data_IF_923703567622
#
_entry.id   IF_923703567622
#
_cell.length_a   1.000
_cell.length_b   1.000
_cell.length_c   1.000
_cell.angle_alpha   90.00
_cell.angle_beta   90.00
_cell.angle_gamma   90.00
#
_symmetry.space_group_name_H-M   'P 1'
#
loop_
_entity.id
_entity.type
_entity.pdbx_description
1 polymer ?
#
# COMPACT_ATOMS: atom_id res chain seq x y z
N UNK A 1 5.72 5.34 -22.13
CA UNK A 1 4.33 4.21 -22.21
C UNK A 1 2.79 5.16 -22.74
N UNK A 2 2.51 4.34 -23.42
CA UNK A 2 1.59 4.44 -23.97
C UNK A 2 0.01 3.76 -22.61
N UNK A 3 -0.95 5.01 -22.26
CA UNK A 3 -2.05 5.07 -21.09
C UNK A 3 -3.23 4.84 -21.74
N UNK A 4 -3.75 3.86 -20.83
CA UNK A 4 -5.42 3.98 -21.30
C UNK A 4 -6.08 4.16 -20.05
N UNK A 5 -7.40 6.18 -20.68
CA UNK A 5 -7.88 6.40 -19.68
C UNK A 5 -9.33 5.62 -19.75
N UNK A 6 -9.82 5.58 -18.51
CA UNK A 6 -10.78 4.81 -18.31
C UNK A 6 -12.30 5.67 -17.78
N UNK A 7 -13.21 5.99 -18.50
CA UNK A 7 -14.20 6.67 -17.89
C UNK A 7 -14.65 6.07 -16.74
N UNK A 8 -15.30 7.34 -15.88
CA UNK A 8 -15.95 6.86 -14.61
C UNK A 8 -16.50 5.81 -14.11
N UNK A 9 -17.79 5.37 -14.97
CA UNK A 9 -18.78 3.82 -15.63
C UNK A 9 -17.82 2.82 -15.89
N UNK A 10 -16.72 2.82 -17.11
CA UNK A 10 -15.57 1.74 -16.81
C UNK A 10 -15.25 1.28 -15.41
N UNK A 11 -14.58 2.45 -14.47
CA UNK A 11 -14.22 1.78 -13.65
C UNK A 11 -15.11 1.07 -12.63
N UNK A 12 -16.02 2.14 -12.60
CA UNK A 12 -17.72 1.38 -11.95
C UNK A 12 -17.58 0.19 -12.05
N UNK A 13 -17.46 -0.53 -13.17
CA UNK A 13 -17.81 -1.78 -14.17
C UNK A 13 -17.02 -2.67 -13.75
N UNK A 14 -16.13 -1.87 -14.05
CA UNK A 14 -14.49 -3.27 -13.27
C UNK A 14 -14.19 -3.16 -12.16
N UNK A 15 -14.31 -2.11 -11.38
CA UNK A 15 -14.44 -2.46 -9.45
C UNK A 15 -14.91 -3.80 -9.15
N UNK A 16 -16.47 -3.67 -10.03
CA UNK A 16 -18.03 -4.67 -9.30
C UNK A 16 -17.70 -5.74 -10.23
N UNK A 17 -16.83 -5.96 -11.49
CA UNK A 17 -16.45 -7.15 -11.41
C UNK A 17 -16.03 -8.17 -10.94
N UNK A 18 -16.78 -9.56 -10.55
CA UNK A 18 -16.63 -10.62 -9.94
C UNK A 18 -15.89 -11.78 -11.18
N UNK A 19 -16.19 -11.65 -12.19
CA UNK A 19 -15.47 -12.04 -13.59
C UNK A 19 -14.53 -11.50 -14.12
N UNK A 20 -14.24 -12.14 -15.31
CA UNK A 20 -12.92 -11.75 -16.45
C UNK A 20 -14.13 -10.64 -17.14
N UNK A 21 -13.62 -9.62 -17.22
CA UNK A 21 -14.20 -8.10 -17.45
C UNK A 21 -13.15 -8.13 -19.59
N UNK A 22 -13.83 -8.41 -20.66
CA UNK A 22 -13.16 -8.32 -21.81
C UNK A 22 -13.70 -6.82 -22.04
N UNK A 23 -13.01 -6.45 -22.89
CA UNK A 23 -12.43 -5.15 -23.19
C UNK A 23 -12.87 -5.06 -24.58
N UNK A 24 -13.50 -4.20 -25.36
CA UNK A 24 -14.28 -4.09 -26.40
C UNK A 24 -13.90 -2.64 -27.15
N UNK A 25 -13.25 -2.36 -28.52
CA UNK A 25 -12.98 -1.21 -29.16
C UNK A 25 -14.67 -0.82 -29.25
N UNK A 26 -14.21 0.46 -29.87
CA UNK A 26 -15.70 1.55 -29.64
C UNK A 26 -16.07 0.58 -31.56
N UNK A 27 -15.38 0.10 -32.24
CA UNK A 27 -15.92 -0.62 -33.21
C UNK A 27 -16.74 -2.12 -33.10
N UNK A 28 -16.75 -2.21 -31.41
CA UNK A 28 -17.12 -3.57 -30.60
C UNK A 28 -16.86 -4.54 -30.86
N UNK A 29 -15.54 -4.55 -31.20
CA UNK A 29 -14.31 -5.67 -31.63
C UNK A 29 -13.81 -5.98 -30.11
N UNK A 30 -13.36 -7.18 -29.57
CA UNK A 30 -13.02 -7.51 -28.48
C UNK A 30 -11.56 -7.11 -29.03
N UNK A 31 -10.73 -6.49 -28.02
CA UNK A 31 -9.48 -5.55 -27.49
C UNK A 31 -8.48 -6.77 -26.79
N UNK A 32 -9.21 -6.97 -25.89
CA UNK A 32 -8.63 -7.50 -24.88
C UNK A 32 -9.57 -8.39 -23.79
N UNK A 33 -8.75 -8.45 -22.47
CA UNK A 33 -9.37 -8.61 -21.24
C UNK A 33 -8.41 -8.15 -20.06
N UNK A 34 -9.60 -7.43 -18.89
CA UNK A 34 -8.82 -6.96 -17.70
C UNK A 34 -9.44 -8.53 -16.76
N UNK A 35 -8.73 -8.68 -15.75
CA UNK A 35 -8.67 -9.55 -14.81
C UNK A 35 -9.44 -8.57 -13.60
N UNK A 36 -10.33 -9.32 -12.72
CA UNK A 36 -10.59 -8.59 -11.73
C UNK A 36 -9.94 -8.05 -10.49
N UNK A 37 -9.00 -9.09 -10.28
CA UNK A 37 -7.53 -9.24 -9.52
C UNK A 37 -6.98 -7.66 -9.70
N UNK A 38 -6.76 -7.04 -11.30
CA UNK A 38 -6.21 -5.97 -11.65
C UNK A 38 -7.53 -5.00 -11.17
N UNK A 39 -8.55 -5.10 -10.96
CA UNK A 39 -9.24 -4.19 -10.48
C UNK A 39 -9.13 -4.19 -8.92
N UNK A 40 -8.84 -5.13 -8.10
CA UNK A 40 -8.40 -5.11 -6.50
C UNK A 40 -6.66 -4.26 -6.53
N UNK A 41 -6.36 -4.63 -7.23
CA UNK A 41 -4.88 -3.51 -7.38
C UNK A 41 -4.90 -2.20 -7.87
N UNK A 42 -5.97 -2.00 -8.71
CA UNK A 42 -6.15 -0.64 -8.95
C UNK A 42 -6.82 0.09 -7.75
N UNK A 43 -7.86 -0.48 -6.89
CA UNK A 43 -8.52 -0.09 -5.98
C UNK A 43 -7.36 -0.04 -4.77
N UNK A 44 -6.08 -1.02 -4.32
CA UNK A 44 -5.15 -0.64 -3.54
C UNK A 44 -4.55 -0.01 -3.82
N UNK A 45 -3.99 0.55 -5.28
CA UNK A 45 -2.85 1.19 -5.76
C UNK A 45 -3.82 3.21 -5.37
N UNK A 46 -5.26 2.67 -5.80
CA UNK A 46 -5.85 4.40 -5.55
C UNK A 46 -5.67 4.66 -3.52
N UNK A 47 -5.97 3.64 -2.66
CA UNK A 47 -5.81 3.86 -1.69
C UNK A 47 -4.65 4.18 -1.09
N UNK A 48 -3.61 3.82 -1.90
CA UNK A 48 -2.15 4.16 -1.47
C UNK A 48 -1.75 5.44 -2.07
N UNK A 49 -2.61 6.07 -2.92
CA UNK A 49 -2.68 7.32 -3.48
C UNK A 49 -3.11 8.38 -2.53
N UNK A 50 -4.03 7.95 -2.14
CA UNK A 50 -4.81 8.36 -0.87
C UNK A 50 -4.39 8.75 -0.13
N UNK A 51 -3.38 8.08 0.55
CA UNK A 51 -2.60 8.08 2.01
C UNK A 51 -1.41 8.76 2.28
N UNK A 52 -1.79 10.46 2.09
CA UNK A 52 -0.94 11.49 3.04
C UNK A 52 0.39 10.89 3.64
N UNK A 53 0.46 9.87 4.27
CA UNK A 53 1.12 9.27 5.00
C UNK A 53 2.89 8.84 4.54
N UNK A 54 3.93 8.48 5.72
CA UNK A 54 4.84 8.41 5.82
C UNK A 54 5.04 6.65 4.64
N UNK A 55 5.57 5.92 3.83
CA UNK A 55 5.98 4.91 3.11
C UNK A 55 6.89 4.17 3.57
N UNK A 56 6.25 2.48 4.52
CA UNK A 56 7.63 1.97 4.84
C UNK A 56 7.62 1.19 3.94
N UNK A 57 9.07 0.53 4.23
CA UNK A 57 9.32 -0.68 3.79
C UNK A 57 8.86 -1.96 4.33
N UNK A 58 8.32 -3.13 3.89
CA UNK A 58 7.94 -4.23 4.59
C UNK A 58 9.21 -5.03 5.38
N UNK A 59 10.62 -4.69 5.14
CA UNK A 59 11.33 -5.16 6.04
C UNK A 59 11.61 -3.76 7.20
N UNK A 60 11.44 -2.65 7.16
CA UNK A 60 11.38 -1.46 8.16
C UNK A 60 10.22 -1.77 9.40
N UNK A 61 8.93 -1.98 8.53
CA UNK A 61 7.88 -2.79 9.46
C UNK A 61 8.07 -3.77 10.51
N UNK A 62 8.85 -5.02 9.87
CA UNK A 62 9.33 -5.89 10.30
C UNK A 62 10.16 -5.51 11.46
N UNK A 63 10.88 -4.56 11.03
CA UNK A 63 12.07 -4.42 12.10
C UNK A 63 11.67 -3.91 13.26
N UNK A 64 10.63 -2.68 12.90
CA UNK A 64 10.04 -2.62 14.15
C UNK A 64 8.78 -2.84 15.05
N UNK A 65 8.56 -4.04 14.23
CA UNK A 65 7.79 -5.26 15.26
C UNK A 65 9.02 -6.01 15.95
N UNK A 66 9.51 -6.56 15.44
CA UNK A 66 11.10 -7.57 16.23
C UNK A 66 11.31 -6.07 17.47
N UNK A 67 11.96 -5.02 17.38
CA UNK A 67 12.42 -4.25 18.21
C UNK A 67 11.35 -4.19 19.75
N UNK A 68 10.00 -3.67 18.71
CA UNK A 68 8.89 -3.83 20.14
C UNK A 68 8.58 -5.12 20.77
N UNK A 69 8.75 -6.13 20.23
CA UNK A 69 8.62 -7.50 20.95
C UNK A 69 9.93 -7.65 21.60
N UNK A 70 11.33 -7.51 21.55
CA UNK A 70 12.40 -7.42 21.92
C UNK A 70 12.44 -6.14 23.55
N UNK A 71 11.61 -5.43 23.23
CA UNK A 71 11.56 -4.19 24.22
C UNK A 71 10.46 -4.67 25.13
N UNK A 72 9.51 -5.57 24.85
CA UNK A 72 8.50 -5.87 25.62
C UNK A 72 8.85 -7.00 26.84
N UNK A 73 9.48 -7.83 25.79
CA UNK A 73 10.26 -9.05 26.62
C UNK A 73 11.45 -8.23 27.52
N UNK A 74 11.60 -7.22 27.45
CA UNK A 74 12.66 -7.09 28.49
C UNK A 74 12.53 -5.91 29.54
N UNK A 75 10.94 -5.12 29.37
CA UNK A 75 10.60 -4.25 30.01
C UNK A 75 8.99 -5.27 30.98
N UNK A 76 8.52 -5.41 30.38
CA UNK A 76 6.79 -6.31 30.04
C UNK A 76 6.40 -5.48 29.53
N UNK A 77 4.70 -5.59 29.53
CA UNK A 77 4.02 -4.83 28.49
C UNK A 77 4.00 -3.66 28.97
N UNK A 78 3.86 -2.19 27.78
CA UNK A 78 3.98 -1.45 27.66
C UNK A 78 2.53 -0.21 27.16
N UNK A 79 2.46 0.57 27.58
CA UNK A 79 1.32 1.20 26.42
C UNK A 79 1.43 2.09 25.58
N UNK A 80 0.42 2.69 24.82
CA UNK A 80 0.63 3.01 23.67
C UNK A 80 1.27 4.41 23.69
N UNK A 81 1.34 4.99 24.58
CA UNK A 81 2.38 6.35 25.04
C UNK A 81 3.74 5.98 24.64
N UNK A 82 4.36 4.93 25.42
CA UNK A 82 5.55 4.37 25.65
C UNK A 82 5.94 3.46 24.02
N UNK A 83 5.17 2.88 23.68
CA UNK A 83 5.13 2.53 22.17
C UNK A 83 5.68 3.40 21.30
N UNK A 84 4.74 4.73 21.15
CA UNK A 84 5.29 5.97 20.18
C UNK A 84 6.56 6.51 20.31
N UNK A 85 6.63 6.66 21.92
CA UNK A 85 8.37 7.52 21.89
C UNK A 85 9.35 6.55 21.47
N UNK A 86 8.86 4.71 21.94
CA UNK A 86 9.94 4.10 21.85
C UNK A 86 10.52 4.33 19.43
N UNK A 87 8.87 3.89 19.32
CA UNK A 87 9.79 3.85 18.17
C UNK A 87 9.89 5.00 17.25
N UNK A 88 9.59 6.21 17.26
CA UNK A 88 10.51 7.77 17.38
C UNK A 88 11.48 7.49 17.83
N UNK A 89 12.14 6.33 18.82
CA UNK A 89 13.16 7.35 19.32
C UNK A 89 14.10 5.89 18.09
N UNK A 90 13.54 4.54 17.74
CA UNK A 90 14.30 3.74 17.05
C UNK A 90 14.64 4.54 15.40
N UNK A 91 13.75 5.30 15.14
CA UNK A 91 13.82 6.07 13.85
C UNK A 91 14.20 7.20 13.83
N UNK A 92 14.53 7.70 14.98
CA UNK A 92 16.18 8.90 15.19
C UNK A 92 17.39 8.35 15.25
N UNK A 93 17.67 6.95 15.67
CA UNK A 93 18.51 6.65 15.98
C UNK A 93 18.99 5.72 14.30
N UNK A 94 18.44 5.08 14.12
CA UNK A 94 18.79 4.45 12.93
C UNK A 94 17.28 4.56 11.74
N UNK A 95 17.54 5.26 10.98
CA UNK A 95 16.17 6.24 10.37
C UNK A 95 16.05 5.22 8.92
N UNK A 96 17.71 4.53 8.43
CA UNK A 96 17.41 3.93 7.25
C UNK A 96 17.10 2.15 7.58
N UNK A 97 16.93 1.90 8.91
CA UNK A 97 16.51 0.41 9.10
C UNK A 97 14.81 0.48 9.53
N UNK A 98 14.41 1.71 10.49
CA UNK A 98 13.17 1.99 11.21
C UNK A 98 12.28 2.84 10.45
N UNK A 99 13.02 3.26 9.92
CA UNK A 99 12.54 4.99 9.20
C UNK A 99 11.63 4.38 7.77
N UNK A 100 10.90 5.71 7.52
CA UNK A 100 10.07 5.87 6.77
C UNK A 100 10.97 5.85 5.15
N UNK A 101 10.52 5.11 4.12
CA UNK A 101 11.24 5.13 2.54
C UNK A 101 10.97 6.39 2.22
N UNK A 102 12.07 7.19 2.34
CA UNK A 102 12.63 8.54 1.51
C UNK A 102 12.37 8.17 -0.01
N UNK A 103 11.17 9.03 0.02
CA UNK A 103 11.26 9.03 -1.83
C UNK A 103 12.04 9.91 -1.88
N UNK A 104 13.05 9.45 -3.13
CA UNK A 104 13.85 10.66 -3.90
C UNK A 104 12.49 11.79 -4.13
N UNK A 105 13.35 12.63 -4.08
CA UNK A 105 12.49 14.29 -4.90
C UNK A 105 12.91 14.21 -6.32
#
# INVERSE_FOLDING_TARGET
>A
MPDLVLTEEQVRVLTGASEQVTVRGPDGNALGSLDPRDAAALARHRQRRGTTGPCHSAASVLAVIDALLAERDRIGPFDAEYMRAFVERLERDDPAKYGPIRRAA
#
